data_IF_799935833287
#
_entry.id   IF_799935833287
#
_cell.length_a   1.000
_cell.length_b   1.000
_cell.length_c   1.000
_cell.angle_alpha   90.00
_cell.angle_beta   90.00
_cell.angle_gamma   90.00
#
_symmetry.space_group_name_H-M   'P 1'
#
loop_
_entity.id
_entity.type
_entity.pdbx_description
1 polymer ?
#
# COMPACT_ATOMS: atom_id res chain seq x y z
N UNK A 1 15.71 5.97 9.30
CA UNK A 1 14.06 5.89 9.48
C UNK A 1 13.65 4.67 8.65
N UNK A 2 13.86 4.35 7.72
CA UNK A 2 13.43 3.38 7.27
C UNK A 2 13.95 2.06 7.69
N UNK A 3 12.69 0.72 7.78
CA UNK A 3 12.95 -0.23 8.29
C UNK A 3 12.73 -1.57 7.15
N UNK A 4 12.62 -2.49 7.29
CA UNK A 4 12.09 -3.39 6.51
C UNK A 4 10.61 -3.01 5.14
N UNK A 5 11.00 -3.52 4.36
CA UNK A 5 9.69 -3.29 3.27
C UNK A 5 8.19 -4.39 4.07
N UNK A 6 7.46 -3.68 4.20
CA UNK A 6 6.07 -3.84 4.48
C UNK A 6 5.20 -5.07 3.77
N UNK A 7 5.41 -4.16 2.39
CA UNK A 7 4.55 -4.76 1.42
C UNK A 7 5.00 -4.13 -0.12
N UNK A 8 4.35 -4.98 -0.96
CA UNK A 8 4.43 -4.03 -2.20
C UNK A 8 2.99 -4.29 -2.66
N UNK A 9 1.97 -3.36 -2.78
CA UNK A 9 1.22 -3.14 -3.59
C UNK A 9 0.46 -3.01 -4.74
N UNK A 10 -0.21 -3.80 -5.59
CA UNK A 10 -0.82 -4.31 -7.11
C UNK A 10 -1.68 -4.01 -7.36
N UNK A 11 -2.53 -3.21 -7.85
CA UNK A 11 -3.29 -3.04 -8.37
C UNK A 11 -4.14 -3.56 -9.75
N UNK A 12 -5.09 -4.48 -9.13
CA UNK A 12 -5.91 -5.52 -10.08
C UNK A 12 -7.20 -5.07 -10.51
N UNK A 13 -7.67 -5.12 -11.87
CA UNK A 13 -8.97 -5.05 -12.54
C UNK A 13 -10.18 -6.11 -11.98
N UNK A 14 -9.52 -7.36 -11.94
CA UNK A 14 -9.76 -8.40 -10.87
C UNK A 14 -9.30 -8.98 -10.11
N UNK A 15 -9.75 -8.63 -8.68
CA UNK A 15 -9.19 -9.19 -7.66
C UNK A 15 -8.76 -10.93 -7.96
N UNK A 16 -9.86 -12.03 -8.17
CA UNK A 16 -10.27 -13.06 -8.29
C UNK A 16 -9.36 -13.36 -8.97
N UNK A 17 -8.98 -13.34 -10.14
CA UNK A 17 -7.59 -13.33 -10.98
C UNK A 17 -6.18 -13.30 -10.33
N UNK A 18 -6.01 -12.24 -9.99
CA UNK A 18 -5.00 -12.05 -9.36
C UNK A 18 -4.64 -12.92 -7.98
N UNK A 19 -5.34 -13.37 -7.49
CA UNK A 19 -6.02 -14.38 -6.32
C UNK A 19 -5.20 -15.61 -6.84
N UNK A 20 -5.84 -16.05 -8.12
CA UNK A 20 -5.76 -17.16 -8.39
C UNK A 20 -4.65 -17.39 -9.01
N UNK A 21 -3.73 -16.58 -9.41
CA UNK A 21 -2.55 -16.43 -10.17
C UNK A 21 -1.54 -16.86 -8.64
N UNK A 22 -1.63 -16.24 -7.76
CA UNK A 22 -0.39 -16.00 -6.85
C UNK A 22 -0.71 -17.44 -6.10
N UNK A 23 -2.14 -17.92 -5.75
CA UNK A 23 -2.56 -19.06 -5.09
C UNK A 23 -2.11 -20.18 -5.69
N UNK A 24 -3.13 -20.23 -6.98
CA UNK A 24 -2.85 -21.51 -7.55
C UNK A 24 -1.35 -22.12 -8.64
N UNK A 25 -1.24 -20.62 -9.43
CA UNK A 25 0.14 -20.97 -10.16
C UNK A 25 1.44 -20.64 -9.12
N UNK A 26 1.59 -20.04 -8.40
CA UNK A 26 2.99 -19.36 -8.17
C UNK A 26 2.66 -19.93 -6.49
N UNK A 27 1.64 -20.73 -6.03
CA UNK A 27 1.63 -21.61 -4.95
C UNK A 27 1.98 -21.03 -3.62
N UNK A 28 1.60 -19.70 -3.44
CA UNK A 28 1.63 -18.49 -2.55
C UNK A 28 0.17 -19.04 -1.26
N UNK A 29 0.44 -18.68 0.20
CA UNK A 29 -0.35 -18.35 0.83
C UNK A 29 -1.15 -17.18 0.72
N UNK A 30 -2.58 -17.17 0.86
CA UNK A 30 -3.08 -16.02 0.38
C UNK A 30 -4.40 -15.98 1.41
N UNK A 31 -4.68 -14.39 1.92
CA UNK A 31 -5.47 -14.16 2.80
C UNK A 31 -7.06 -14.23 2.38
N UNK A 32 -7.75 -14.09 3.47
CA UNK A 32 -9.49 -13.51 2.83
C UNK A 32 -9.15 -12.23 2.24
N UNK A 33 -10.24 -12.19 0.91
CA UNK A 33 -10.94 -10.52 0.99
C UNK A 33 -11.07 -9.28 2.36
N UNK A 34 -10.35 -8.74 2.12
CA UNK A 34 -11.34 -7.53 3.11
C UNK A 34 -11.31 -5.83 2.69
N UNK A 35 -12.38 -5.75 2.57
CA UNK A 35 -13.31 -4.35 2.23
C UNK A 35 -13.11 -3.56 2.72
N UNK A 36 -12.12 -2.40 2.44
CA UNK A 36 -11.88 -0.59 2.92
C UNK A 36 -12.43 -0.41 2.83
N UNK A 37 -14.04 0.17 2.95
CA UNK A 37 -14.56 1.51 2.01
C UNK A 37 -14.00 2.46 2.34
N UNK A 38 -13.50 2.73 3.16
CA UNK A 38 -13.04 4.61 3.58
C UNK A 38 -11.67 4.30 3.04
N UNK A 39 -10.96 3.42 1.93
CA UNK A 39 -9.57 3.50 1.70
C UNK A 39 -10.62 3.06 -0.20
N UNK A 40 -11.64 3.06 -0.42
CA UNK A 40 -11.97 2.46 -1.34
C UNK A 40 -11.61 1.30 -2.14
N UNK A 41 -11.28 0.19 -1.29
CA UNK A 41 -10.48 -0.81 -1.87
C UNK A 41 -11.19 -1.81 -1.24
N UNK A 42 -10.82 -3.36 -1.86
CA UNK A 42 -10.93 -4.48 -1.08
C UNK A 42 -9.16 -4.61 -1.73
N UNK A 43 -8.98 -5.76 -0.34
CA UNK A 43 -7.23 -5.82 -0.19
C UNK A 43 -7.37 -7.63 -0.07
N UNK A 44 -6.32 -8.01 -0.69
CA UNK A 44 -5.97 -9.53 -0.05
C UNK A 44 -4.21 -9.69 0.22
N UNK A 45 -3.77 -10.03 1.01
CA UNK A 45 -2.29 -10.55 1.59
C UNK A 45 -2.27 -11.50 1.09
N UNK A 46 -1.03 -11.39 -0.16
CA UNK A 46 0.24 -12.94 -0.23
C UNK A 46 1.29 -12.80 0.69
N UNK A 47 1.23 -13.87 1.64
CA UNK A 47 2.33 -13.72 3.15
C UNK A 47 3.67 -14.39 2.02
N UNK A 48 4.85 -13.96 2.19
CA UNK A 48 5.52 -14.03 1.73
C UNK A 48 7.45 -14.07 2.91
N UNK A 49 6.75 -13.97 4.18
CA UNK A 49 7.83 -14.61 5.37
C UNK A 49 7.40 -13.05 5.96
N UNK A 50 8.76 -12.41 5.81
CA UNK A 50 8.87 -11.18 6.65
C UNK A 50 8.43 -9.88 5.67
N UNK A 51 7.84 -9.77 4.61
CA UNK A 51 7.29 -9.07 3.68
C UNK A 51 5.75 -9.90 3.06
N UNK A 52 4.85 -8.76 2.12
CA UNK A 52 4.04 -9.61 1.62
C UNK A 52 3.92 -8.50 0.57
N UNK A 53 3.11 -9.34 -0.64
CA UNK A 53 2.52 -8.46 -1.72
C UNK A 53 0.81 -7.95 -1.12
N UNK A 54 0.46 -7.06 -1.66
CA UNK A 54 -1.32 -6.48 -1.12
C UNK A 54 -1.66 -6.23 -2.75
N UNK A 55 -2.72 -7.37 -2.89
CA UNK A 55 -3.49 -7.07 -3.98
C UNK A 55 -4.73 -6.27 -3.82
N UNK A 56 -4.73 -5.48 -5.10
CA UNK A 56 -5.67 -4.36 -4.69
C UNK A 56 -6.72 -4.23 -5.85
N UNK A 57 -8.28 -4.46 -5.49
CA UNK A 57 -9.07 -3.76 -6.37
C UNK A 57 -10.17 -2.83 -5.98
N UNK A 58 -10.37 -2.17 -6.79
CA UNK A 58 -11.52 -0.68 -6.65
C UNK A 58 -12.99 -1.39 -5.76
N UNK A 59 -13.32 -0.53 -4.96
CA UNK A 59 -14.32 -0.51 -4.07
C UNK A 59 -15.43 1.10 -4.05
N UNK A 60 -16.23 0.99 -5.18
CA UNK A 60 -16.84 2.25 -5.03
C UNK A 60 -15.98 2.88 -6.12
N UNK A 61 -16.73 3.67 -6.32
CA UNK A 61 -17.19 4.66 -7.88
C UNK A 61 -15.76 5.88 -7.95
N UNK A 62 -15.42 6.14 -6.63
CA UNK A 62 -14.42 7.30 -6.46
C UNK A 62 -13.57 6.76 -5.86
N UNK A 63 -13.08 5.31 -6.17
CA UNK A 63 -12.20 4.40 -5.46
C UNK A 63 -10.64 5.41 -6.45
N UNK A 64 -9.22 5.40 -5.32
CA UNK A 64 -8.08 6.06 -5.62
C UNK A 64 -7.38 5.17 -6.71
N UNK A 65 -8.05 4.00 -6.52
CA UNK A 65 -7.28 2.65 -7.44
C UNK A 65 -7.87 2.92 -8.80
N UNK A 66 -9.21 3.26 -9.51
CA UNK A 66 -9.67 3.43 -10.69
C UNK A 66 -9.16 4.28 -11.81
N UNK A 67 -8.09 5.86 -11.41
CA UNK A 67 -7.77 6.44 -11.92
C UNK A 67 -6.16 5.50 -12.28
N UNK A 68 -5.62 4.80 -10.96
CA UNK A 68 -4.51 4.21 -11.56
C UNK A 68 -4.88 3.09 -13.18
N UNK A 69 -6.06 2.50 -12.69
CA UNK A 69 -6.51 1.65 -13.80
C UNK A 69 -6.71 1.89 -15.01
N UNK A 70 -7.43 2.97 -15.03
CA UNK A 70 -7.61 4.11 -15.90
C UNK A 70 -6.54 4.08 -17.05
N UNK A 71 -5.09 4.17 -16.46
CA UNK A 71 -4.00 4.37 -17.13
C UNK A 71 -3.04 2.89 -17.57
N UNK A 72 -3.42 1.83 -16.27
CA UNK A 72 -3.17 0.14 -16.49
C UNK A 72 -4.12 -0.52 -16.56
N UNK A 73 -4.64 -0.31 -17.47
CA UNK A 73 -5.85 -1.86 -17.54
C UNK A 73 -5.54 -2.69 -17.49
N UNK A 74 -4.50 -3.46 -17.47
CA UNK A 74 -3.93 -4.30 -17.29
C UNK A 74 -3.42 -4.91 -15.56
N UNK A 75 -3.60 -3.42 -14.99
CA UNK A 75 -2.98 -3.51 -13.38
C UNK A 75 -1.57 -3.55 -13.22
N UNK A 76 -1.17 -3.50 -12.12
CA UNK A 76 0.62 -2.92 -11.99
C UNK A 76 1.02 -2.64 -10.81
N UNK A 77 2.15 -2.44 -10.44
CA UNK A 77 2.68 -2.01 -9.14
C UNK A 77 2.14 -0.58 -8.82
N UNK A 78 1.53 -0.48 -7.52
CA UNK A 78 1.02 0.88 -7.07
C UNK A 78 2.08 1.57 -6.26
N UNK A 79 2.42 0.54 -5.36
CA UNK A 79 2.97 1.61 -4.19
C UNK A 79 3.91 0.69 -3.07
N UNK A 80 4.93 1.56 -2.63
CA UNK A 80 5.95 0.16 -1.97
C UNK A 80 5.76 0.97 -0.45
N UNK A 81 5.36 -0.10 0.23
CA UNK A 81 5.34 0.37 2.09
C UNK A 81 6.38 -0.08 2.71
N UNK A 82 7.03 0.62 3.56
CA UNK A 82 8.09 0.99 4.30
C UNK A 82 7.73 0.93 5.63
N UNK A 83 8.16 -0.19 6.96
CA UNK A 83 7.82 -0.33 7.85
C UNK A 83 8.82 1.00 9.04
N UNK A 84 8.28 1.84 9.67
CA UNK A 84 8.84 3.19 10.20
C UNK A 84 8.61 2.76 12.18
N UNK A 85 9.43 2.75 13.01
CA UNK A 85 9.29 3.06 14.46
C UNK A 85 8.51 3.83 14.78
N UNK A 86 8.51 5.24 14.13
CA UNK A 86 7.40 6.45 14.46
C UNK A 86 7.08 6.91 13.61
N UNK A 87 5.90 7.17 13.17
CA UNK A 87 5.61 7.73 12.05
C UNK A 87 4.88 9.34 11.93
N UNK A 88 4.86 10.07 13.27
CA UNK A 88 5.00 11.15 13.67
C UNK A 88 6.99 12.15 13.55
N UNK A 89 7.56 11.02 13.90
CA UNK A 89 9.22 11.53 13.90
C UNK A 89 9.50 11.84 12.22
N UNK A 90 8.79 10.21 11.32
CA UNK A 90 9.39 10.18 10.25
C UNK A 90 8.71 11.52 9.42
N UNK A 91 7.30 11.59 9.46
CA UNK A 91 6.57 12.67 9.34
C UNK A 91 7.39 14.07 9.49
N UNK A 92 7.85 14.69 10.54
CA UNK A 92 8.35 15.64 10.70
C UNK A 92 9.53 15.95 10.18
N UNK A 93 10.61 14.75 9.89
CA UNK A 93 11.56 14.86 9.36
C UNK A 93 11.55 15.14 7.93
N UNK A 94 11.02 14.41 7.42
CA UNK A 94 10.45 14.59 5.80
C UNK A 94 9.94 15.87 4.99
N UNK A 95 8.82 16.57 6.12
CA UNK A 95 7.97 17.61 6.07
C UNK A 95 8.86 18.90 5.78
N UNK A 96 10.06 18.68 7.11
CA UNK A 96 11.46 19.82 7.08
C UNK A 96 11.94 19.86 5.76
N UNK A 97 12.35 18.48 5.24
CA UNK A 97 12.68 18.21 3.86
C UNK A 97 12.26 18.83 2.81
N UNK A 98 11.01 19.23 2.96
CA UNK A 98 10.29 19.81 1.81
C UNK A 98 9.71 18.98 1.21
N UNK A 99 9.04 17.29 1.70
CA UNK A 99 8.59 16.44 1.12
C UNK A 99 7.22 17.06 1.58
N UNK A 100 6.22 16.57 0.25
CA UNK A 100 4.82 16.30 0.53
C UNK A 100 4.27 14.90 0.75
N UNK A 101 3.45 15.10 2.21
CA UNK A 101 2.36 14.46 2.69
C UNK A 101 1.00 14.43 1.87
N UNK A 102 0.71 13.35 1.04
CA UNK A 102 -0.45 13.63 0.26
C UNK A 102 -1.42 13.50 1.17
N UNK A 103 -2.58 13.70 1.08
CA UNK A 103 -4.22 13.60 1.66
C UNK A 103 -4.09 15.17 2.41
N UNK A 104 -4.45 15.19 3.64
CA UNK A 104 -4.25 15.97 4.70
C UNK A 104 -3.12 16.37 5.42
N UNK A 105 -2.08 15.56 5.18
CA UNK A 105 -0.90 15.96 5.78
C UNK A 105 -0.87 14.97 7.11
N UNK A 106 -1.82 14.02 7.62
CA UNK A 106 -2.19 13.48 9.06
C UNK A 106 -1.62 12.14 8.59
N UNK A 107 -1.43 11.31 9.84
CA UNK A 107 -1.47 9.95 9.58
C UNK A 107 -3.24 9.21 9.72
N UNK A 108 -3.32 8.22 8.49
CA UNK A 108 -4.52 7.24 8.46
C UNK A 108 -4.13 5.97 9.49
N UNK A 109 -5.06 5.34 8.85
CA UNK A 109 -4.92 4.13 9.76
C UNK A 109 -4.93 2.93 8.56
N UNK A 110 -4.38 2.07 8.44
CA UNK A 110 -4.03 1.69 7.17
C UNK A 110 -4.72 0.22 7.42
N UNK A 111 -4.78 -0.71 6.35
CA UNK A 111 -5.43 -2.11 6.41
C UNK A 111 -4.73 -2.97 7.67
N UNK A 112 -3.92 -2.96 8.32
CA UNK A 112 -3.09 -3.28 9.02
C UNK A 112 -3.80 -3.13 10.67
N UNK A 113 -4.30 -2.12 10.49
CA UNK A 113 -4.99 -0.93 12.00
C UNK A 113 -3.65 -0.18 12.55
N UNK A 114 -2.63 0.05 11.75
CA UNK A 114 -1.41 0.92 11.88
C UNK A 114 -1.47 2.17 11.57
N UNK A 115 -0.86 3.23 12.01
CA UNK A 115 -0.97 4.54 11.70
C UNK A 115 0.10 4.38 10.09
N UNK A 116 -0.43 4.98 8.82
CA UNK A 116 0.22 5.40 7.65
C UNK A 116 0.16 6.76 7.23
N UNK A 117 1.55 6.79 6.13
CA UNK A 117 1.50 7.97 5.68
C UNK A 117 1.71 7.85 4.27
N UNK A 118 1.31 8.49 2.81
CA UNK A 118 2.02 8.36 1.88
C UNK A 118 2.22 9.51 1.44
N UNK A 119 3.68 9.58 0.36
CA UNK A 119 4.87 10.62 0.21
C UNK A 119 4.34 10.48 -2.11
N UNK A 120 4.19 12.14 -1.67
CA UNK A 120 4.10 12.52 -3.17
C UNK A 120 4.92 11.46 -4.13
N UNK A 121 4.38 10.88 -5.25
CA UNK A 121 5.54 10.10 -6.28
C UNK A 121 6.56 11.13 -6.09
N UNK A 122 6.22 12.42 -7.07
CA UNK A 122 7.48 13.41 -7.77
C UNK A 122 8.83 13.37 -6.45
N UNK A 123 8.39 13.61 -5.31
CA UNK A 123 9.48 13.54 -4.25
C UNK A 123 9.79 12.06 -3.90
N UNK A 124 9.32 10.99 -4.55
CA UNK A 124 9.78 9.83 -3.98
C UNK A 124 10.45 8.42 -5.21
N UNK A 125 11.39 9.67 -6.12
CA UNK A 125 11.90 9.03 -7.04
C UNK A 125 10.76 8.73 -8.01
N UNK A 126 9.72 8.76 -8.04
CA UNK A 126 8.50 8.84 -9.34
C UNK A 126 7.79 7.69 -8.69
N UNK A 127 7.84 6.75 -7.70
CA UNK A 127 6.85 5.78 -7.04
C UNK A 127 6.53 6.34 -5.57
N UNK A 128 5.05 6.15 -6.16
CA UNK A 128 4.10 6.09 -4.57
C UNK A 128 4.65 5.26 -3.49
N UNK A 129 5.35 5.84 -2.67
CA UNK A 129 5.75 5.31 -1.25
C UNK A 129 4.57 5.46 -0.13
N UNK A 130 4.39 4.45 0.73
CA UNK A 130 4.00 4.43 1.96
C UNK A 130 4.68 4.03 2.81
N UNK A 131 4.69 4.91 4.18
CA UNK A 131 5.36 4.51 5.44
C UNK A 131 4.03 3.84 6.24
N UNK A 132 4.80 2.92 7.02
CA UNK A 132 3.75 2.54 8.22
C UNK A 132 4.35 2.18 9.38
N UNK A 133 3.51 2.50 10.74
CA UNK A 133 4.17 2.50 12.10
C UNK A 133 4.06 1.41 12.55
N UNK A 134 4.94 0.57 12.84
CA UNK A 134 5.11 -0.85 13.54
C UNK A 134 5.89 -1.07 14.75
N UNK A 135 6.01 -1.65 15.75
CA UNK A 135 6.51 -2.05 16.80
C UNK A 135 7.99 -2.18 16.88
N UNK A 136 8.12 -3.32 15.67
CA UNK A 136 9.83 -4.49 15.22
C UNK A 136 9.72 -3.46 13.56
N UNK A 137 10.34 -2.77 13.31
CA UNK A 137 10.16 -2.06 12.10
C UNK A 137 11.47 -2.78 10.94
N UNK A 138 12.60 -3.41 11.62
CA UNK A 138 13.69 -4.69 11.09
C UNK A 138 12.89 -5.38 11.07
#
# INVERSE_FOLDING_TARGET
MLGAINHIAIASPDLNQAVKFYRDTLGALVSSPQSLPEHGVTVVFVELGESKVELLEPLGENSPIAAFLEKNPNGGMHHICYNVANILEAKDSLVRQGLRILGDGQPKIGAHGNPVLFLHPKDAGGVLVELEQVPNPH
#
